data_IF_075612513088
#
_entry.id   IF_075612513088
#
_cell.length_a   1.000
_cell.length_b   1.000
_cell.length_c   1.000
_cell.angle_alpha   90.00
_cell.angle_beta   90.00
_cell.angle_gamma   90.00
#
_symmetry.space_group_name_H-M   'P 1'
#
loop_
_entity.id
_entity.type
_entity.pdbx_description
1 polymer ?
#
# COMPACT_ATOMS: atom_id res chain seq x y z
N UNK A 1 -12.70 -10.21 -2.20
CA UNK A 1 -11.91 -10.13 -2.43
C UNK A 1 -10.96 -9.25 -3.76
N UNK A 2 -11.76 -8.61 -4.34
CA UNK A 2 -11.61 -7.49 -5.43
C UNK A 2 -10.51 -6.24 -4.77
N UNK A 3 -10.96 -5.60 -3.77
CA UNK A 3 -10.44 -4.89 -2.77
C UNK A 3 -9.02 -5.36 -2.42
N UNK A 4 -8.95 -6.68 -1.78
CA UNK A 4 -7.67 -7.05 -1.62
C UNK A 4 -6.70 -6.95 -2.38
N UNK A 5 -7.31 -7.86 -3.81
CA UNK A 5 -6.49 -7.66 -4.97
C UNK A 5 -5.58 -6.16 -5.53
N UNK A 6 -6.67 -5.14 -5.19
CA UNK A 6 -6.03 -4.17 -5.90
C UNK A 6 -4.84 -3.26 -4.09
N UNK A 7 -4.97 -3.93 -2.87
CA UNK A 7 -4.25 -3.36 -1.94
C UNK A 7 -2.75 -4.26 -2.06
N UNK A 8 -3.04 -5.25 -2.42
CA UNK A 8 -1.75 -5.95 -2.85
C UNK A 8 -1.02 -5.50 -4.33
N UNK A 9 -2.02 -5.02 -5.04
CA UNK A 9 -0.89 -4.47 -6.50
C UNK A 9 -0.50 -3.34 -6.01
N UNK A 10 -0.99 -2.52 -5.17
CA UNK A 10 -0.71 -1.17 -4.59
C UNK A 10 0.47 -1.48 -3.23
N UNK A 11 0.56 -2.69 -2.81
CA UNK A 11 1.64 -2.94 -1.67
C UNK A 11 2.78 -3.38 -2.55
N UNK A 12 2.48 -4.04 -3.74
CA UNK A 12 3.72 -4.36 -4.70
C UNK A 12 4.29 -3.15 -5.68
N UNK A 13 3.14 -2.88 -6.05
CA UNK A 13 3.56 -1.69 -6.90
C UNK A 13 4.68 -0.61 -6.14
N UNK A 14 4.44 -0.30 -4.46
CA UNK A 14 5.20 0.62 -3.78
C UNK A 14 6.48 0.04 -2.89
N UNK A 15 6.84 -1.28 -3.15
CA UNK A 15 7.29 -2.19 -2.57
C UNK A 15 7.20 -2.15 -0.62
N UNK A 16 5.82 -2.12 -0.19
CA UNK A 16 5.05 -1.77 0.98
C UNK A 16 4.35 -3.38 1.27
N UNK A 17 4.17 -3.25 2.53
CA UNK A 17 3.24 -4.76 2.63
C UNK A 17 2.02 -4.35 3.23
N UNK A 18 0.98 -5.54 1.98
CA UNK A 18 -0.77 -4.71 2.78
C UNK A 18 -1.07 -5.96 3.67
N UNK A 19 -1.03 -4.92 4.86
CA UNK A 19 -1.81 -5.31 6.16
C UNK A 19 -3.17 -5.41 6.00
N UNK A 20 -3.72 -6.70 6.33
CA UNK A 20 -4.66 -6.79 6.50
C UNK A 20 -5.29 -7.74 7.60
N UNK A 21 -6.45 -7.64 7.77
CA UNK A 21 -7.18 -8.77 9.47
C UNK A 21 -6.79 -9.59 9.08
N UNK A 22 -7.15 -10.57 7.81
CA UNK A 22 -6.77 -11.93 8.08
C UNK A 22 -5.58 -12.32 8.35
N UNK A 23 -4.18 -11.21 8.05
CA UNK A 23 -3.02 -12.07 8.30
C UNK A 23 -2.68 -11.85 10.17
N UNK A 24 -3.67 -11.66 10.51
CA UNK A 24 -3.61 -11.38 12.33
C UNK A 24 -2.45 -10.51 12.96
N UNK A 25 -2.12 -9.12 11.31
CA UNK A 25 -1.06 -8.76 12.16
C UNK A 25 -2.00 -7.13 12.05
N UNK A 26 -1.52 -6.79 13.75
CA UNK A 26 -1.98 -5.60 14.44
C UNK A 26 -1.15 -4.20 13.88
N UNK A 27 -2.15 -2.95 13.17
CA UNK A 27 -1.41 -1.93 13.17
C UNK A 27 -0.13 -1.29 14.46
N UNK A 28 -0.43 -1.93 15.45
CA UNK A 28 0.54 -1.75 16.44
C UNK A 28 1.64 -2.08 16.16
N UNK A 29 1.78 -2.94 15.43
CA UNK A 29 3.14 -3.96 15.24
C UNK A 29 4.08 -3.87 13.92
N UNK A 30 3.35 -2.66 12.99
CA UNK A 30 3.78 -2.17 11.39
C UNK A 30 4.83 -1.79 11.74
N UNK A 31 5.88 -2.14 10.99
CA UNK A 31 7.63 -1.66 10.93
C UNK A 31 7.59 -0.56 9.52
N UNK A 32 8.39 0.51 9.68
CA UNK A 32 8.55 1.03 8.81
C UNK A 32 9.18 0.93 7.80
N UNK A 33 9.51 -0.50 7.63
CA UNK A 33 10.07 -1.49 6.55
C UNK A 33 8.62 -1.98 5.72
N UNK A 34 7.87 -2.02 6.32
CA UNK A 34 6.35 -1.90 6.00
C UNK A 34 5.80 -1.50 5.12
N UNK A 35 5.91 -0.23 5.31
CA UNK A 35 5.35 0.79 5.14
C UNK A 35 5.50 1.56 3.31
N UNK A 36 4.83 1.13 2.28
CA UNK A 36 5.64 1.25 0.57
C UNK A 36 6.13 2.91 0.31
N UNK A 37 6.81 2.89 -0.56
CA UNK A 37 7.51 4.08 -0.69
C UNK A 37 7.12 4.49 -2.55
N UNK A 38 7.27 5.92 -2.85
CA UNK A 38 6.88 6.38 -3.97
C UNK A 38 7.58 7.60 -4.32
N UNK A 39 7.82 8.01 -5.16
CA UNK A 39 8.21 9.84 -5.33
C UNK A 39 6.73 10.66 -5.09
N UNK A 40 5.95 10.48 -5.63
CA UNK A 40 5.31 11.24 -6.00
C UNK A 40 3.65 10.70 -5.89
N UNK A 41 2.76 11.42 -4.75
CA UNK A 41 1.31 10.77 -4.83
C UNK A 41 0.68 11.91 -5.04
N UNK A 42 -0.15 11.78 -6.35
CA UNK A 42 -1.33 13.15 -6.27
C UNK A 42 -2.81 12.92 -6.18
N UNK A 43 -3.25 13.27 -5.20
CA UNK A 43 -4.84 12.98 -4.54
C UNK A 43 -5.92 13.70 -5.46
N UNK A 44 -6.73 13.46 -6.14
CA UNK A 44 -7.83 14.57 -6.62
C UNK A 44 -9.29 13.95 -5.82
N UNK A 45 -9.98 15.01 -6.26
CA UNK A 45 -11.30 14.54 -5.35
C UNK A 45 -11.97 13.27 -6.26
N UNK A 46 -11.94 12.90 -7.13
CA UNK A 46 -11.94 11.43 -7.67
C UNK A 46 -11.15 10.07 -7.69
N UNK A 47 -9.66 10.67 -7.88
CA UNK A 47 -8.86 9.17 -8.40
C UNK A 47 -7.57 9.58 -7.38
N UNK A 48 -6.99 8.67 -6.89
CA UNK A 48 -5.35 8.75 -6.58
C UNK A 48 -4.44 8.31 -7.40
N UNK A 49 -3.63 9.10 -7.85
CA UNK A 49 -2.65 8.34 -8.68
C UNK A 49 -1.21 8.40 -8.20
N UNK A 50 -0.12 7.46 -7.99
CA UNK A 50 0.78 7.00 -7.70
C UNK A 50 1.62 6.69 -8.28
N UNK A 51 2.54 7.90 -8.38
CA UNK A 51 4.05 7.55 -9.76
C UNK A 51 5.39 7.64 -9.07
N UNK A 52 5.88 6.47 -9.94
CA UNK A 52 7.38 5.92 -9.29
C UNK A 52 7.40 5.50 -7.94
N UNK A 53 6.33 4.13 -7.87
CA UNK A 53 6.72 3.25 -6.62
C UNK A 53 8.05 2.69 -6.73
N UNK A 54 8.52 2.08 -5.19
CA UNK A 54 10.30 2.15 -5.40
C UNK A 54 9.85 0.55 -4.93
N UNK A 55 8.97 -0.05 -5.44
CA UNK A 55 8.72 -1.92 -5.32
C UNK A 55 9.49 -2.71 -6.40
#
# INVERSE_FOLDING_TARGET
DRRKAMLEDLAVLTGGRCITEDLGIKLENVKLEELGRTKRVTIDKENTTIVEGEG
#
